data_IF_098067982675
#
_entry.id   IF_098067982675
#
_cell.length_a   1.000
_cell.length_b   1.000
_cell.length_c   1.000
_cell.angle_alpha   90.00
_cell.angle_beta   90.00
_cell.angle_gamma   90.00
#
_symmetry.space_group_name_H-M   'P 1'
#
loop_
_entity.id
_entity.type
_entity.pdbx_description
1 polymer ?
#
# COMPACT_ATOMS: atom_id res chain seq x y z
N UNK A 1 -21.80 11.06 34.02
CA UNK A 1 -21.33 11.46 32.91
C UNK A 1 -21.03 12.50 33.15
N UNK A 2 -20.04 12.84 33.45
CA UNK A 2 -18.74 13.72 33.47
C UNK A 2 -18.69 15.11 32.65
N UNK A 3 -19.01 15.93 33.72
CA UNK A 3 -18.72 17.36 33.54
C UNK A 3 -16.99 17.54 32.91
N UNK A 4 -16.70 17.64 31.40
CA UNK A 4 -15.25 17.56 31.32
C UNK A 4 -15.29 19.42 31.18
N UNK A 5 -14.45 20.18 31.70
CA UNK A 5 -14.73 21.79 31.90
C UNK A 5 -14.06 21.83 30.12
N UNK A 6 -15.13 22.45 29.31
CA UNK A 6 -14.72 22.67 28.18
C UNK A 6 -13.09 23.68 27.93
N UNK A 7 -12.16 23.59 26.86
CA UNK A 7 -11.17 24.35 27.33
C UNK A 7 -11.41 25.68 26.73
N UNK A 8 -10.54 26.91 27.58
CA UNK A 8 -10.80 28.13 27.55
C UNK A 8 -10.36 29.13 26.42
N UNK A 9 -10.75 29.80 26.17
CA UNK A 9 -9.72 30.80 25.14
C UNK A 9 -8.47 31.06 25.38
N UNK A 10 -8.28 31.24 26.78
CA UNK A 10 -6.63 31.77 26.78
C UNK A 10 -6.21 29.95 26.56
N UNK A 11 -6.31 28.66 26.70
CA UNK A 11 -5.30 27.67 26.62
C UNK A 11 -5.40 27.66 25.05
N UNK A 12 -6.75 28.04 24.39
CA UNK A 12 -6.30 27.54 22.85
C UNK A 12 -5.33 28.81 22.07
N UNK A 13 -5.32 29.86 22.84
CA UNK A 13 -3.97 30.40 22.43
C UNK A 13 -2.97 30.82 23.02
N UNK A 14 -2.50 30.24 23.68
CA UNK A 14 -1.16 29.53 24.63
C UNK A 14 -0.85 28.43 23.81
N UNK A 15 -1.85 27.23 23.33
CA UNK A 15 -1.44 26.41 22.06
C UNK A 15 -1.04 26.82 21.00
N UNK A 16 -1.81 27.64 20.42
CA UNK A 16 -1.21 28.59 19.39
C UNK A 16 0.07 29.06 19.55
N UNK A 17 0.62 30.08 20.61
CA UNK A 17 1.74 30.39 20.52
C UNK A 17 2.96 29.02 20.96
N UNK A 18 2.52 28.19 21.26
CA UNK A 18 3.71 26.73 21.60
C UNK A 18 3.65 26.13 20.27
N UNK A 19 2.85 26.45 19.37
CA UNK A 19 2.92 26.09 17.67
C UNK A 19 3.65 27.02 17.02
N UNK A 20 4.17 27.99 17.06
CA UNK A 20 4.22 29.13 16.99
C UNK A 20 5.85 29.05 17.48
N UNK A 21 6.37 29.15 18.53
CA UNK A 21 7.49 28.98 19.56
C UNK A 21 7.98 27.63 18.88
N UNK A 22 7.65 26.50 18.72
CA UNK A 22 8.04 25.37 17.86
C UNK A 22 8.33 25.47 16.41
N UNK A 23 7.62 26.20 15.85
CA UNK A 23 8.01 26.17 14.09
C UNK A 23 9.50 27.23 14.21
N UNK A 24 9.63 28.29 15.01
CA UNK A 24 10.98 28.73 15.30
C UNK A 24 12.01 27.80 15.44
N UNK A 25 11.86 27.30 16.67
CA UNK A 25 13.33 25.98 17.01
C UNK A 25 13.22 25.16 15.79
N UNK A 26 12.10 24.27 15.49
CA UNK A 26 12.34 23.92 14.24
C UNK A 26 13.06 24.50 12.78
N UNK A 27 12.84 25.86 12.74
CA UNK A 27 13.28 26.40 11.31
C UNK A 27 15.08 26.90 12.28
N UNK A 28 15.23 26.85 13.40
CA UNK A 28 16.89 27.04 13.79
C UNK A 28 17.52 25.94 14.14
N UNK A 29 16.90 24.83 14.08
CA UNK A 29 17.51 23.60 13.85
C UNK A 29 17.54 23.24 12.29
N UNK A 30 16.97 23.24 11.60
CA UNK A 30 17.00 23.36 10.23
C UNK A 30 18.50 24.29 9.58
N UNK A 31 18.30 25.89 10.02
CA UNK A 31 19.34 26.01 9.47
C UNK A 31 20.82 26.14 10.33
N UNK A 32 20.99 25.38 11.08
CA UNK A 32 22.05 24.62 11.91
C UNK A 32 22.29 23.21 11.66
N UNK A 33 21.58 22.69 10.99
CA UNK A 33 21.58 21.47 10.29
C UNK A 33 23.13 20.84 9.92
N UNK A 34 23.70 20.08 10.77
CA UNK A 34 24.87 19.28 10.15
C UNK A 34 25.23 17.71 9.40
N UNK A 35 24.22 18.01 9.01
CA UNK A 35 23.79 16.65 7.91
C UNK A 35 22.80 16.60 7.30
N UNK A 36 22.41 15.70 6.47
CA UNK A 36 21.05 15.05 5.91
C UNK A 36 20.55 14.72 6.69
N UNK A 37 20.82 13.84 7.82
CA UNK A 37 20.05 13.11 9.02
C UNK A 37 20.30 13.64 10.47
N UNK A 38 20.06 15.21 10.54
CA UNK A 38 20.39 15.86 11.87
C UNK A 38 19.38 15.52 13.01
N UNK A 39 19.57 14.76 14.15
CA UNK A 39 18.57 14.16 14.75
C UNK A 39 18.03 15.61 15.43
N UNK A 40 19.12 16.59 15.69
CA UNK A 40 18.47 17.73 16.17
C UNK A 40 17.08 18.68 15.36
N UNK A 41 17.00 18.22 14.44
CA UNK A 41 16.09 18.40 13.20
C UNK A 41 14.78 17.47 13.34
N UNK A 42 15.31 16.47 13.60
CA UNK A 42 13.93 15.55 13.82
C UNK A 42 13.59 15.52 15.17
N UNK A 43 14.15 15.54 16.34
CA UNK A 43 13.68 16.20 17.81
C UNK A 43 12.52 17.57 17.48
N UNK A 44 13.11 18.61 16.59
CA UNK A 44 12.50 19.67 16.99
C UNK A 44 10.90 19.35 15.72
N UNK A 45 11.22 18.86 14.80
CA UNK A 45 10.16 18.17 14.47
C UNK A 45 9.17 17.52 14.94
N UNK A 46 9.25 16.43 16.20
CA UNK A 46 8.40 15.71 17.01
C UNK A 46 8.06 16.89 17.60
N UNK A 47 8.83 17.88 18.34
CA UNK A 47 8.41 18.96 19.21
C UNK A 47 7.35 19.73 18.18
N UNK A 48 7.26 20.17 17.43
CA UNK A 48 6.62 20.72 16.43
C UNK A 48 4.85 20.00 16.42
N UNK A 49 4.91 18.78 15.74
CA UNK A 49 4.05 18.07 15.47
C UNK A 49 3.20 17.96 16.76
N UNK A 50 4.05 17.73 17.99
CA UNK A 50 2.92 17.22 19.00
C UNK A 50 2.44 19.11 19.65
N UNK A 51 3.23 19.55 19.60
CA UNK A 51 2.47 21.16 19.94
C UNK A 51 1.36 21.20 18.99
N UNK A 52 1.33 20.95 17.70
CA UNK A 52 0.39 21.53 16.52
C UNK A 52 -0.72 20.45 16.92
N UNK A 53 -0.81 19.28 17.54
CA UNK A 53 -2.20 18.24 17.29
C UNK A 53 -2.65 18.80 18.82
N UNK A 54 -1.85 19.59 19.99
CA UNK A 54 -2.55 19.65 21.00
C UNK A 54 -3.41 21.12 20.73
N UNK A 55 -2.79 21.83 20.05
CA UNK A 55 -3.59 23.42 19.14
C UNK A 55 -4.58 22.47 18.24
N UNK A 56 -4.98 21.51 18.04
CA UNK A 56 -5.53 21.13 17.05
C UNK A 56 -6.88 20.58 18.14
N UNK A 57 -6.46 20.21 18.61
CA UNK A 57 -7.57 19.37 19.83
C UNK A 57 -8.04 20.40 20.45
N UNK A 58 -7.39 21.30 21.75
CA UNK A 58 -8.13 22.13 21.89
C UNK A 58 -9.06 23.73 20.42
N UNK A 59 -8.44 23.88 19.80
CA UNK A 59 -9.28 24.16 18.68
C UNK A 59 -10.56 23.51 18.28
N UNK A 60 -10.71 22.59 18.00
CA UNK A 60 -11.84 21.31 18.31
C UNK A 60 -12.62 21.33 19.21
N UNK A 61 -12.16 21.48 20.30
CA UNK A 61 -13.24 21.25 21.57
C UNK A 61 -13.95 22.59 22.11
N UNK A 62 -12.90 23.78 21.78
CA UNK A 62 -13.90 24.87 21.65
C UNK A 62 -14.44 25.65 20.79
N UNK A 63 -14.17 25.36 19.52
CA UNK A 63 -14.80 26.03 18.22
C UNK A 63 -15.32 25.16 16.99
N UNK A 64 -15.64 23.90 17.16
CA UNK A 64 -15.44 22.95 16.46
C UNK A 64 -14.91 22.86 15.19
N UNK A 65 -13.74 23.89 14.91
CA UNK A 65 -12.97 23.89 13.95
C UNK A 65 -11.67 22.88 14.36
N UNK A 66 -11.04 22.93 12.84
CA UNK A 66 -9.93 21.96 12.68
C UNK A 66 -8.81 22.96 11.78
N UNK A 67 -7.42 22.65 11.97
CA UNK A 67 -6.86 23.30 10.52
C UNK A 67 -6.46 22.17 9.74
N UNK A 68 -6.07 23.02 8.49
CA UNK A 68 -5.97 22.73 7.41
C UNK A 68 -4.31 21.43 6.95
N UNK A 69 -3.98 21.54 7.85
CA UNK A 69 -2.35 21.02 7.83
C UNK A 69 -2.51 19.58 8.64
N UNK A 70 -2.24 18.50 7.44
CA UNK A 70 -2.15 17.22 8.23
C UNK A 70 -0.46 16.82 8.99
N UNK A 71 -0.46 16.60 10.09
CA UNK A 71 0.30 16.30 10.74
C UNK A 71 0.28 14.53 10.45
N UNK A 72 1.77 14.29 9.77
CA UNK A 72 2.36 12.72 9.54
C UNK A 72 2.29 11.64 10.41
N UNK A 73 0.97 11.42 10.96
CA UNK A 73 0.58 10.12 12.23
C UNK A 73 1.71 9.85 12.63
N UNK A 74 1.74 10.00 14.21
CA UNK A 74 2.83 10.26 14.97
C UNK A 74 2.34 8.39 15.91
N UNK A 75 1.35 8.04 15.34
CA UNK A 75 1.15 7.08 16.13
C UNK A 75 1.02 5.61 14.88
N UNK A 76 0.62 6.10 13.27
CA UNK A 76 0.81 4.77 12.07
C UNK A 76 2.08 5.18 11.65
N UNK A 77 3.15 6.18 11.75
CA UNK A 77 4.56 6.24 10.91
C UNK A 77 5.10 5.25 11.76
N UNK A 78 6.35 4.63 11.16
CA UNK A 78 7.30 3.71 10.97
C UNK A 78 8.47 3.96 11.96
N UNK A 79 9.19 3.75 13.51
CA UNK A 79 10.31 4.88 13.48
C UNK A 79 10.75 4.35 12.50
N UNK A 80 12.04 5.26 12.27
CA UNK A 80 13.31 5.79 11.13
C UNK A 80 13.75 4.09 10.93
N UNK A 81 14.01 4.19 10.32
CA UNK A 81 14.61 3.06 9.74
C UNK A 81 15.84 3.19 10.01
N UNK A 82 16.87 2.05 10.57
CA UNK A 82 18.00 1.81 11.18
C UNK A 82 18.97 0.46 10.25
N UNK A 83 17.97 -0.11 9.31
CA UNK A 83 18.73 -1.11 8.64
C UNK A 83 19.86 -0.63 7.82
N UNK A 84 20.72 -1.87 7.18
CA UNK A 84 21.52 -1.38 5.95
C UNK A 84 20.90 -0.35 4.59
N UNK A 85 21.89 0.58 4.17
CA UNK A 85 21.42 1.32 2.68
C UNK A 85 21.48 0.56 1.64
N UNK A 86 22.74 -0.60 1.70
CA UNK A 86 22.44 -2.01 0.88
C UNK A 86 22.34 -3.60 1.70
N UNK A 87 20.66 -3.68 1.29
CA UNK A 87 20.33 -4.84 1.81
C UNK A 87 20.90 -5.94 1.38
N UNK A 88 21.11 -7.26 1.22
CA UNK A 88 21.45 -8.22 0.98
C UNK A 88 20.48 -8.99 0.55
N UNK A 89 19.46 -8.93 1.77
CA UNK A 89 18.22 -9.97 1.99
C UNK A 89 17.28 -9.30 2.14
N UNK A 90 16.17 -9.77 1.92
CA UNK A 90 14.47 -8.91 2.19
C UNK A 90 13.62 -9.77 2.78
N UNK A 91 12.75 -9.72 3.50
CA UNK A 91 11.56 -10.59 3.53
C UNK A 91 10.45 -9.72 3.56
N UNK A 92 9.14 -10.22 2.91
CA UNK A 92 7.62 -10.09 2.13
C UNK A 92 7.43 -10.21 3.75
N UNK A 93 6.22 -9.54 4.30
CA UNK A 93 5.30 -9.91 5.04
C UNK A 93 3.94 -9.62 5.25
N UNK A 94 2.95 -10.21 4.75
CA UNK A 94 1.51 -9.92 4.13
C UNK A 94 1.01 -10.51 5.07
N UNK A 95 0.13 -9.59 5.69
CA UNK A 95 -1.60 -9.98 6.30
C UNK A 95 -2.53 -9.59 5.84
N UNK A 96 -3.41 -10.56 5.39
CA UNK A 96 -4.88 -10.55 4.48
C UNK A 96 -5.96 -11.21 6.22
N UNK A 97 -6.68 -10.15 6.14
CA UNK A 97 -7.69 -10.31 6.84
C UNK A 97 -8.95 -10.72 6.18
N UNK A 98 -9.95 -12.09 6.91
CA UNK A 98 -10.57 -12.31 5.99
C UNK A 98 -11.99 -12.82 6.67
N UNK A 99 -13.12 -12.11 6.76
CA UNK A 99 -14.50 -12.46 7.17
C UNK A 99 -15.13 -14.25 6.68
N UNK A 100 -15.30 -14.82 7.23
CA UNK A 100 -16.42 -16.31 7.05
C UNK A 100 -17.45 -15.58 6.67
N UNK A 101 -17.99 -14.99 5.61
CA UNK A 101 -19.22 -14.49 5.58
C UNK A 101 -20.71 -16.01 5.19
N UNK A 102 -19.78 -16.61 4.24
CA UNK A 102 -20.36 -17.95 3.73
C UNK A 102 -19.82 -18.88 4.55
N UNK A 103 -20.18 -19.57 6.07
CA UNK A 103 -19.68 -20.94 6.06
C UNK A 103 -20.20 -21.88 5.23
N UNK A 104 -21.08 -21.91 4.76
CA UNK A 104 -21.94 -23.65 4.13
C UNK A 104 -21.02 -23.55 2.46
N UNK A 105 -20.44 -22.22 2.26
CA UNK A 105 -19.98 -22.80 0.58
C UNK A 105 -18.35 -22.95 1.49
N UNK A 106 -17.60 -22.38 1.95
CA UNK A 106 -16.45 -23.42 2.81
C UNK A 106 -16.35 -24.73 3.45
N UNK A 107 -17.32 -25.18 3.67
CA UNK A 107 -17.58 -26.25 4.11
C UNK A 107 -18.14 -27.36 2.93
N UNK A 108 -18.56 -26.64 2.22
CA UNK A 108 -19.21 -27.33 0.77
C UNK A 108 -17.78 -27.35 -0.28
N UNK A 109 -16.65 -26.79 -0.14
CA UNK A 109 -15.26 -26.46 -0.93
C UNK A 109 -14.53 -28.12 -0.06
N UNK A 110 -14.23 -28.10 1.20
CA UNK A 110 -13.72 -28.82 2.29
C UNK A 110 -14.23 -30.24 2.01
N UNK A 111 -15.51 -30.67 1.79
CA UNK A 111 -15.95 -32.25 1.51
C UNK A 111 -15.25 -32.55 0.40
N UNK A 112 -15.08 -31.52 -0.68
CA UNK A 112 -15.21 -31.89 -2.79
C UNK A 112 -13.38 -32.24 -2.20
N UNK A 113 -12.58 -30.83 -1.89
CA UNK A 113 -11.47 -31.64 -1.43
C UNK A 113 -11.14 -33.12 -1.04
N UNK A 114 -11.77 -33.64 0.51
CA UNK A 114 -11.86 -34.62 1.28
C UNK A 114 -12.30 -35.78 0.03
N UNK A 115 -13.53 -35.60 -0.81
CA UNK A 115 -13.92 -36.38 -1.31
C UNK A 115 -12.66 -37.21 -3.11
N UNK A 116 -12.09 -35.65 -2.97
CA UNK A 116 -11.04 -35.77 -4.01
C UNK A 116 -9.70 -37.10 -3.86
N UNK A 117 -9.36 -36.37 -2.02
CA UNK A 117 -7.88 -36.97 -1.38
C UNK A 117 -8.29 -37.79 -0.37
N UNK A 118 -8.87 -39.60 -0.56
CA UNK A 118 -8.74 -40.30 0.17
C UNK A 118 -7.66 -41.01 1.35
N UNK A 119 -6.51 -39.70 1.50
CA UNK A 119 -5.94 -39.26 3.08
C UNK A 119 -6.33 -38.54 3.92
N UNK A 120 -7.45 -37.51 3.07
CA UNK A 120 -7.76 -36.21 4.31
C UNK A 120 -8.92 -36.94 5.03
N UNK A 121 -9.23 -35.91 6.55
CA UNK A 121 -9.77 -36.73 7.38
C UNK A 121 -11.63 -35.82 7.32
N UNK A 122 -12.43 -36.75 6.31
CA UNK A 122 -13.80 -36.71 6.75
C UNK A 122 -14.65 -35.83 7.66
N UNK A 123 -14.17 -36.26 8.48
CA UNK A 123 -15.17 -35.76 10.19
C UNK A 123 -14.28 -33.96 10.21
N UNK A 124 -13.25 -33.76 9.62
CA UNK A 124 -12.67 -32.45 9.88
C UNK A 124 -13.50 -31.15 9.16
N UNK A 125 -13.87 -31.57 7.79
CA UNK A 125 -14.93 -31.41 6.75
C UNK A 125 -16.29 -30.87 7.30
N UNK A 126 -16.82 -31.03 8.41
CA UNK A 126 -18.12 -31.19 9.05
C UNK A 126 -17.80 -29.99 10.14
N UNK A 127 -17.22 -29.20 10.65
CA UNK A 127 -17.03 -28.19 10.89
C UNK A 127 -16.03 -26.98 10.42
N UNK A 128 -16.67 -25.89 10.68
CA UNK A 128 -15.97 -24.26 10.15
C UNK A 128 -14.46 -24.32 9.91
N UNK A 129 -14.15 -24.98 11.27
CA UNK A 129 -12.39 -24.93 11.95
C UNK A 129 -11.77 -25.92 11.33
N UNK A 130 -12.27 -27.05 10.74
CA UNK A 130 -11.81 -27.68 10.40
C UNK A 130 -12.02 -27.59 8.60
N UNK A 131 -12.74 -27.34 8.14
CA UNK A 131 -12.64 -26.73 6.97
C UNK A 131 -12.08 -25.39 6.20
N UNK A 132 -11.47 -24.86 7.23
CA UNK A 132 -10.35 -23.83 7.11
C UNK A 132 -9.05 -24.63 7.01
N UNK A 133 -9.03 -25.54 7.82
CA UNK A 133 -7.26 -26.06 7.83
C UNK A 133 -7.26 -27.02 6.68
N UNK A 134 -8.54 -27.43 6.08
CA UNK A 134 -8.46 -28.37 4.71
C UNK A 134 -8.14 -26.93 3.47
N UNK A 135 -8.75 -26.26 3.58
CA UNK A 135 -8.72 -25.04 2.39
C UNK A 135 -7.24 -24.77 2.88
N UNK A 136 -6.92 -23.79 3.68
CA UNK A 136 -5.76 -23.77 3.57
C UNK A 136 -4.42 -24.66 3.64
N UNK A 137 -4.41 -25.83 3.28
CA UNK A 137 -3.49 -26.65 3.57
C UNK A 137 -3.87 -27.34 1.97
N UNK A 138 -4.69 -27.10 1.18
CA UNK A 138 -4.77 -27.26 -0.11
C UNK A 138 -3.92 -26.16 -0.93
N UNK A 139 -4.55 -25.02 -0.80
CA UNK A 139 -4.57 -23.83 -1.34
C UNK A 139 -3.08 -23.18 -1.56
N UNK A 140 -2.71 -23.02 -2.20
CA UNK A 140 -1.05 -21.72 -1.86
C UNK A 140 -2.27 -20.54 -1.16
N UNK A 141 -1.54 -19.67 -0.62
CA UNK A 141 -2.14 -18.19 0.28
C UNK A 141 -2.51 -17.51 -1.33
N UNK A 142 -1.80 -17.19 -2.31
CA UNK A 142 -2.62 -16.30 -3.67
C UNK A 142 -3.65 -16.56 -4.46
N UNK A 143 -3.77 -18.24 -4.02
CA UNK A 143 -5.02 -18.81 -5.14
C UNK A 143 -6.27 -18.52 -4.33
N UNK A 144 -5.85 -18.83 -2.33
CA UNK A 144 -7.02 -18.28 -1.72
C UNK A 144 -7.31 -16.86 -1.84
N UNK A 145 -6.55 -16.00 -2.14
CA UNK A 145 -6.58 -14.54 -1.86
C UNK A 145 -7.62 -14.17 -3.81
N UNK A 146 -6.50 -14.60 -4.48
CA UNK A 146 -7.63 -14.47 -5.38
C UNK A 146 -9.22 -15.28 -5.95
N UNK A 147 -9.28 -16.02 -5.37
CA UNK A 147 -10.46 -17.05 -5.40
C UNK A 147 -10.97 -16.83 -3.63
N UNK A 148 -11.46 -16.29 -3.09
CA UNK A 148 -11.81 -16.01 -2.23
C UNK A 148 -13.06 -15.79 -1.72
N UNK A 149 -13.93 -15.18 -2.58
CA UNK A 149 -15.34 -15.51 -2.70
C UNK A 149 -16.04 -16.83 -3.09
N UNK A 150 -15.62 -17.75 -3.72
CA UNK A 150 -15.71 -18.61 -3.98
C UNK A 150 -15.70 -19.61 -3.10
N UNK A 151 -14.61 -19.42 -1.59
CA UNK A 151 -14.55 -20.02 -0.85
C UNK A 151 -14.83 -19.90 0.11
N UNK A 152 -16.46 -18.57 0.11
CA UNK A 152 -17.29 -17.81 1.22
C UNK A 152 -16.35 -17.15 2.28
N UNK A 153 -14.94 -16.48 1.77
CA UNK A 153 -14.44 -15.56 2.38
C UNK A 153 -15.24 -14.00 1.93
N UNK A 154 -14.99 -13.27 2.81
CA UNK A 154 -14.63 -11.88 2.15
C UNK A 154 -13.33 -11.08 2.75
N UNK A 155 -13.05 -10.48 1.89
CA UNK A 155 -12.31 -9.91 2.31
C UNK A 155 -11.81 -8.66 3.28
N UNK A 156 -11.08 -8.43 4.22
CA UNK A 156 -10.85 -7.44 5.46
C UNK A 156 -9.63 -6.42 4.72
N UNK A 157 -9.44 -5.40 6.09
CA UNK A 157 -8.15 -5.07 5.38
C UNK A 157 -6.64 -5.82 5.64
N UNK A 158 -5.67 -5.21 4.43
CA UNK A 158 -4.52 -6.23 4.33
C UNK A 158 -3.71 -5.12 4.72
N UNK A 159 -1.80 -5.99 5.20
CA UNK A 159 -1.05 -4.83 5.36
C UNK A 159 0.03 -6.04 4.93
N UNK A 160 0.81 -5.08 3.81
CA UNK A 160 2.48 -5.78 3.13
C UNK A 160 3.26 -4.84 3.86
N UNK A 161 4.32 -5.58 4.59
CA UNK A 161 5.44 -5.19 5.20
C UNK A 161 6.78 -5.63 4.45
N UNK A 162 7.90 -4.77 3.80
CA UNK A 162 9.30 -4.86 3.68
C UNK A 162 10.38 -4.76 4.66
N UNK A 163 10.80 -5.94 5.06
CA UNK A 163 11.96 -5.67 5.86
C UNK A 163 12.97 -6.05 5.48
N UNK A 164 14.24 -5.66 5.86
CA UNK A 164 15.77 -6.00 5.19
C UNK A 164 16.31 -6.41 6.21
N UNK A 165 17.11 -7.51 6.06
CA UNK A 165 18.07 -8.56 6.78
C UNK A 165 19.61 -7.60 6.46
N UNK A 166 20.26 -8.02 7.23
CA UNK A 166 21.53 -7.59 7.64
C UNK A 166 22.70 -8.87 7.09
N UNK A 167 22.53 -9.97 6.69
CA UNK A 167 23.34 -11.10 6.33
C UNK A 167 22.02 -11.70 5.44
N UNK A 168 22.72 -12.81 4.44
CA UNK A 168 21.72 -13.63 3.94
C UNK A 168 21.70 -14.82 4.50
N UNK A 169 20.39 -15.35 4.79
CA UNK A 169 20.49 -16.59 5.65
C UNK A 169 20.70 -17.35 5.09
N UNK A 170 21.14 -18.22 6.04
CA UNK A 170 21.14 -19.89 5.81
C UNK A 170 20.02 -20.63 5.37
N UNK A 171 20.25 -22.01 4.36
CA UNK A 171 18.69 -22.68 4.03
C UNK A 171 17.99 -23.37 5.35
N UNK A 172 16.32 -22.72 4.98
CA UNK A 172 16.11 -23.51 6.67
C UNK A 172 15.69 -22.20 7.29
N UNK A 173 16.73 -21.23 7.82
CA UNK A 173 16.29 -20.10 8.76
C UNK A 173 15.13 -19.54 8.94
N UNK A 174 14.77 -19.17 7.58
CA UNK A 174 13.53 -18.92 6.96
C UNK A 174 12.15 -19.25 7.52
N UNK A 175 12.23 -20.74 7.96
CA UNK A 175 11.32 -21.26 8.24
C UNK A 175 11.18 -21.20 9.43
N UNK A 176 12.39 -21.61 10.17
CA UNK A 176 12.18 -21.90 11.79
C UNK A 176 11.64 -20.44 12.55
N UNK A 177 11.36 -19.55 12.76
CA UNK A 177 10.43 -18.82 13.08
C UNK A 177 10.78 -17.34 12.28
N UNK A 178 9.57 -17.47 11.52
CA UNK A 178 9.50 -16.56 10.48
C UNK A 178 8.46 -15.21 10.82
N UNK A 179 8.09 -15.47 12.32
CA UNK A 179 7.22 -14.46 13.07
C UNK A 179 8.08 -13.61 14.08
N UNK A 180 8.94 -14.42 14.80
CA UNK A 180 9.45 -13.94 15.81
C UNK A 180 9.33 -12.49 16.75
N UNK A 181 9.53 -11.97 16.13
CA UNK A 181 9.06 -9.94 16.22
C UNK A 181 9.84 -9.55 14.96
N UNK A 182 8.79 -8.96 14.16
CA UNK A 182 9.73 -8.33 13.04
C UNK A 182 9.76 -6.93 13.99
N UNK A 183 10.68 -6.76 13.45
CA UNK A 183 11.74 -5.43 14.16
C UNK A 183 10.71 -4.33 12.87
N UNK A 184 9.79 -2.99 14.15
CA UNK A 184 9.54 -1.97 12.90
C UNK A 184 10.56 -0.77 12.56
N UNK A 185 12.13 -0.75 13.15
CA UNK A 185 12.93 -0.21 12.66
C UNK A 185 13.69 -0.40 11.43
N UNK A 186 13.52 -2.19 11.31
CA UNK A 186 13.86 -2.62 9.49
C UNK A 186 12.72 -2.37 8.78
N UNK A 187 12.12 -2.06 8.23
CA UNK A 187 10.83 -1.84 7.97
C UNK A 187 11.19 -0.79 6.69
N UNK A 188 11.32 -1.46 5.53
CA UNK A 188 11.80 -0.17 4.81
C UNK A 188 10.78 0.38 3.76
N UNK A 189 9.66 -0.41 3.78
CA UNK A 189 7.77 0.15 3.36
C UNK A 189 6.95 -0.32 3.91
N UNK A 190 5.69 -0.01 4.36
CA UNK A 190 4.81 -0.12 4.46
C UNK A 190 3.11 0.43 3.58
N UNK A 191 2.66 -0.59 3.02
CA UNK A 191 1.47 -0.68 2.40
C UNK A 191 0.20 -1.32 3.32
N UNK A 192 -0.93 -0.26 3.22
CA UNK A 192 -2.07 -0.58 4.29
C UNK A 192 -3.22 -0.34 3.04
N UNK A 193 -4.07 -1.71 2.97
CA UNK A 193 -5.21 -1.52 1.79
C UNK A 193 -6.47 -1.68 2.38
N UNK A 194 -7.30 -0.81 2.98
CA UNK A 194 -8.72 -0.89 3.42
C UNK A 194 -9.59 -1.59 2.81
N UNK A 195 -10.40 -2.32 3.16
CA UNK A 195 -11.45 -3.29 2.32
C UNK A 195 -12.57 -2.39 1.99
N UNK A 196 -12.43 -0.99 2.66
CA UNK A 196 -13.91 -0.15 2.59
C UNK A 196 -13.77 1.01 1.41
N UNK A 197 -12.10 1.01 1.29
CA UNK A 197 -11.45 2.09 0.35
C UNK A 197 -11.17 1.65 -1.03
N UNK A 198 -11.02 -0.08 -0.88
CA UNK A 198 -10.92 -0.60 -2.09
C UNK A 198 -11.72 -1.11 -2.90
N UNK A 199 -13.21 -1.33 -2.14
CA UNK A 199 -14.46 -1.33 -3.23
C UNK A 199 -14.77 -0.07 -3.96
N UNK A 200 -14.70 1.36 -3.86
CA UNK A 200 -14.74 2.17 -4.63
C UNK A 200 -13.59 2.06 -6.20
N UNK A 201 -12.86 1.85 -6.11
CA UNK A 201 -11.80 1.34 -7.33
C UNK A 201 -11.97 0.45 -8.61
N UNK A 202 -13.08 -0.40 -8.05
CA UNK A 202 -12.99 -2.05 -8.93
C UNK A 202 -14.24 -1.31 -10.27
N UNK A 203 -15.28 -0.21 -9.78
CA UNK A 203 -16.10 0.44 -10.59
C UNK A 203 -15.66 1.27 -11.78
N UNK A 204 -14.35 1.51 -11.64
CA UNK A 204 -13.69 2.41 -12.94
C UNK A 204 -13.44 1.59 -14.12
N UNK A 205 -14.42 1.15 -15.07
CA UNK A 205 -13.98 0.60 -16.43
C UNK A 205 -12.56 1.26 -16.88
N UNK A 206 -11.53 0.96 -17.17
CA UNK A 206 -10.19 0.83 -17.87
C UNK A 206 -10.26 1.93 -18.81
N UNK A 207 -10.23 3.39 -18.36
CA UNK A 207 -10.15 4.46 -19.23
C UNK A 207 -8.50 4.19 -19.95
N UNK A 208 -7.76 3.18 -20.86
CA UNK A 208 -6.48 3.59 -20.19
C UNK A 208 -6.74 3.32 -22.03
N UNK A 209 -7.25 4.30 -23.07
CA UNK A 209 -6.51 4.66 -24.68
C UNK A 209 -7.17 6.61 -24.65
N UNK A 210 -5.32 6.33 -23.73
CA UNK A 210 -4.75 7.73 -24.62
C UNK A 210 -4.10 7.54 -26.39
N UNK A 211 -5.25 7.53 -26.94
CA UNK A 211 -5.17 7.80 -28.32
C UNK A 211 -4.20 9.11 -28.59
N UNK A 212 -2.64 9.06 -28.67
CA UNK A 212 -1.94 9.70 -29.30
C UNK A 212 -3.00 10.17 -30.53
N UNK A 213 -2.84 11.23 -30.39
CA UNK A 213 -3.25 12.13 -31.65
C UNK A 213 -2.57 12.95 -32.06
N UNK A 214 -1.46 12.12 -33.09
CA UNK A 214 -0.11 12.52 -33.91
C UNK A 214 -1.25 14.00 -34.89
N UNK A 215 -0.90 15.14 -34.20
CA UNK A 215 -1.46 16.06 -35.18
C UNK A 215 -0.39 15.98 -36.49
N UNK A 216 -1.38 15.79 -38.04
CA UNK A 216 -1.07 15.81 -39.13
C UNK A 216 -1.72 17.38 -39.52
N UNK A 217 -1.17 18.44 -39.61
CA UNK A 217 -1.15 19.94 -40.73
C UNK A 217 -0.10 20.60 -40.14
N UNK A 218 0.69 20.77 -41.65
CA UNK A 218 1.05 22.33 -42.34
C UNK A 218 1.86 21.31 -43.40
N UNK A 219 0.92 21.74 -44.44
CA UNK A 219 0.62 22.74 -45.76
C UNK A 219 2.17 22.84 -46.33
N UNK A 220 2.30 22.15 -47.80
CA UNK A 220 2.96 22.46 -48.65
C UNK A 220 2.11 22.68 -50.24
N UNK A 221 1.74 23.78 -50.54
CA UNK A 221 1.05 23.54 -51.75
C UNK A 221 2.65 23.62 -52.92
N UNK A 222 2.23 23.31 -53.56
CA UNK A 222 2.85 23.09 -55.32
C UNK A 222 3.00 22.73 -56.24
N UNK A 223 1.61 23.11 -56.70
CA UNK A 223 1.46 22.83 -58.57
C UNK A 223 2.86 21.88 -59.31
N UNK A 224 2.19 20.84 -60.07
CA UNK A 224 2.50 20.98 -61.65
C UNK A 224 2.27 19.48 -62.44
N UNK A 225 1.72 19.30 -62.99
CA UNK A 225 1.30 18.63 -64.47
C UNK A 225 1.80 16.86 -64.20
N UNK A 226 0.69 16.53 -64.26
CA UNK A 226 0.42 15.02 -64.62
C UNK A 226 0.01 14.84 -66.00
N UNK A 227 1.37 14.88 -66.71
CA UNK A 227 0.93 14.60 -68.39
C UNK A 227 1.74 12.83 -68.71
N UNK A 228 0.77 11.87 -69.15
CA UNK A 228 1.26 11.24 -70.05
C UNK A 228 2.25 10.32 -70.12
N UNK A 229 2.66 9.27 -70.43
CA UNK A 229 1.70 8.98 -71.30
C UNK A 229 2.16 6.77 -70.69
N UNK A 230 1.00 5.75 -71.03
CA UNK A 230 0.54 4.81 -71.71
C UNK A 230 2.19 3.76 -71.85
N UNK A 231 2.20 2.28 -71.72
CA UNK A 231 3.07 1.22 -72.13
C UNK A 231 4.21 1.48 -71.32
N UNK A 232 4.69 -0.26 -71.11
CA UNK A 232 4.24 -1.73 -71.50
C UNK A 232 5.14 -2.44 -70.31
N UNK A 233 4.95 -4.05 -70.66
CA UNK A 233 5.87 -4.76 -70.25
C UNK A 233 6.37 -5.23 -68.94
N UNK A 234 6.03 -6.21 -68.19
CA UNK A 234 6.45 -6.88 -67.46
C UNK A 234 7.32 -7.85 -68.20
N UNK A 235 8.70 -7.67 -67.64
CA UNK A 235 9.72 -8.91 -67.43
C UNK A 235 10.58 -9.05 -66.07
N UNK A 236 10.28 -10.21 -65.58
CA UNK A 236 10.80 -10.75 -64.71
C UNK A 236 12.61 -11.18 -64.95
N UNK A 237 13.27 -10.68 -64.54
CA UNK A 237 14.77 -10.94 -64.53
C UNK A 237 15.22 -11.76 -63.61
N UNK A 238 15.86 -12.98 -63.80
CA UNK A 238 16.18 -14.00 -63.58
C UNK A 238 17.10 -13.59 -62.05
N UNK A 239 16.78 -14.68 -60.63
CA UNK A 239 18.04 -15.08 -59.85
C UNK A 239 19.17 -15.58 -60.48
N UNK A 240 20.20 -14.61 -60.36
CA UNK A 240 22.06 -15.04 -60.46
C UNK A 240 22.59 -15.44 -59.25
N UNK A 241 22.36 -16.49 -59.37
CA UNK A 241 23.76 -17.62 -58.56
C UNK A 241 24.72 -17.19 -57.39
#
# INVERSE_FOLDING_TARGET
>A
MSDAAQPTAAEVRAAAEAVKTALDRHLAAVERRSGEDDPAVYEAFNQLAAAAEAYDELLYDRYDEVTPFEIPGADDSLPPYTGPDEPNALSVLIRRDYAVAHPQRLMAQARRIVTADEGTDADAAESVNGALGILFGEFEPDEIASRHKEFGLEEGDSTMWVTAADDLPEPGEWLSAPFDSVDRQRVVCRFDVSAVFDEDLDDEPDSGQLEAELDEDEDVEGDDDLDLDEDEDLEPLDADR
#
